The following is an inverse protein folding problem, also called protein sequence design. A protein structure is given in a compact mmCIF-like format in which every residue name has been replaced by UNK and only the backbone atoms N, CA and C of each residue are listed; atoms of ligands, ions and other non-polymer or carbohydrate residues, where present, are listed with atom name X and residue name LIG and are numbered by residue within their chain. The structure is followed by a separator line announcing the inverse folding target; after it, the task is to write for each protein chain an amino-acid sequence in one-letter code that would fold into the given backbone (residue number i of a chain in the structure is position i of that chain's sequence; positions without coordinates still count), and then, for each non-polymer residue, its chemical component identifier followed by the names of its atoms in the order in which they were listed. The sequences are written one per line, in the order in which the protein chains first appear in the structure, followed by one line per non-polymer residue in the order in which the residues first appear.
data_IF_607262125267
#
_entry.id   IF_607262125267
#
_cell.length_a   1.000
_cell.length_b   1.000
_cell.length_c   1.000
_cell.angle_alpha   90.00
_cell.angle_beta   90.00
_cell.angle_gamma   90.00
#
_symmetry.space_group_name_H-M   'P 1'
#
loop_
_entity.id
_entity.type
_entity.pdbx_description
1 polymer ?
#
# COMPACT_ATOMS: atom_id res chain seq x y z
N UNK A 1 36.32 28.66 65.97
CA UNK A 1 37.28 27.96 64.93
C UNK A 1 35.84 26.88 64.33
N UNK A 2 35.56 27.57 63.38
CA UNK A 2 34.61 27.27 62.38
C UNK A 2 35.23 27.37 60.97
N UNK A 3 35.94 26.79 60.07
CA UNK A 3 36.77 26.72 58.90
C UNK A 3 35.23 26.41 57.73
N UNK A 4 34.72 26.75 56.91
CA UNK A 4 33.71 27.36 55.83
C UNK A 4 34.13 26.38 55.16
N UNK A 5 33.36 24.98 54.82
CA UNK A 5 33.64 24.17 53.82
C UNK A 5 32.85 25.22 52.24
N UNK A 6 33.72 25.07 51.57
CA UNK A 6 33.06 26.48 50.13
C UNK A 6 32.45 25.62 49.04
N UNK A 7 33.01 24.18 49.25
CA UNK A 7 32.09 23.00 48.23
C UNK A 7 31.86 21.75 48.63
N UNK A 8 31.00 21.19 48.01
CA UNK A 8 31.07 19.49 48.23
C UNK A 8 30.61 18.58 46.57
N UNK A 9 30.92 17.80 46.49
CA UNK A 9 31.02 16.59 45.01
C UNK A 9 29.84 15.86 45.74
N UNK A 10 28.66 15.61 45.05
CA UNK A 10 27.54 14.89 44.93
C UNK A 10 27.44 13.79 43.54
N UNK A 11 27.56 12.94 43.59
CA UNK A 11 27.33 11.86 42.32
C UNK A 11 27.84 12.88 41.14
N UNK A 12 28.74 12.88 41.08
CA UNK A 12 29.64 13.80 39.90
C UNK A 12 29.41 15.69 39.30
N UNK A 13 28.64 16.31 40.68
CA UNK A 13 28.00 17.80 39.98
C UNK A 13 28.91 18.22 41.79
N UNK A 14 29.64 19.61 41.19
CA UNK A 14 30.36 19.94 42.01
C UNK A 14 29.08 21.36 42.43
N UNK A 15 28.49 21.53 43.94
CA UNK A 15 27.59 22.35 44.46
C UNK A 15 28.36 23.49 45.02
N UNK A 16 28.57 24.41 44.80
CA UNK A 16 28.97 25.83 45.04
C UNK A 16 27.98 26.76 45.38
N UNK A 17 28.43 27.41 46.86
CA UNK A 17 26.93 28.63 47.04
C UNK A 17 26.69 29.55 46.80
N UNK A 18 27.53 30.31 45.34
CA UNK A 18 27.53 31.16 44.44
C UNK A 18 26.99 30.41 42.80
N UNK A 19 25.60 30.77 42.62
CA UNK A 19 25.27 31.55 41.35
C UNK A 19 24.87 30.10 40.63
N UNK A 20 23.40 29.86 40.53
CA UNK A 20 22.63 29.22 39.12
C UNK A 20 23.36 29.79 38.19
N UNK A 21 23.66 28.83 37.23
CA UNK A 21 24.86 29.45 36.06
C UNK A 21 23.91 29.55 34.68
N UNK A 22 23.95 30.87 34.26
CA UNK A 22 23.82 31.31 32.81
C UNK A 22 23.55 29.83 31.45
N UNK A 23 24.22 28.59 32.27
CA UNK A 23 24.15 26.75 31.45
C UNK A 23 22.77 26.79 31.49
N UNK A 24 21.92 27.02 32.82
CA UNK A 24 20.61 26.25 32.93
C UNK A 24 19.63 27.42 32.24
N UNK A 25 19.85 28.62 32.08
CA UNK A 25 18.91 29.74 31.56
C UNK A 25 19.02 29.49 29.69
N UNK A 26 20.16 28.89 29.58
CA UNK A 26 19.73 28.37 28.34
C UNK A 26 19.22 27.16 27.83
N UNK A 27 19.24 26.08 28.28
CA UNK A 27 18.45 25.46 28.33
C UNK A 27 16.56 25.21 27.96
N UNK A 28 16.39 26.66 29.08
CA UNK A 28 14.88 26.67 28.78
C UNK A 28 14.59 27.56 27.45
N UNK A 29 15.59 28.59 27.42
CA UNK A 29 15.19 29.38 25.85
C UNK A 29 15.64 28.49 24.35
N UNK A 30 15.73 27.11 24.63
CA UNK A 30 15.91 25.92 23.66
C UNK A 30 14.45 25.10 23.40
N UNK A 31 13.90 25.03 25.17
CA UNK A 31 12.40 24.18 24.90
C UNK A 31 11.14 24.91 24.34
N UNK A 32 11.34 26.34 24.45
CA UNK A 32 10.04 27.40 24.20
C UNK A 32 10.05 27.82 22.68
N UNK A 33 11.13 27.67 21.81
CA UNK A 33 11.76 27.60 20.25
C UNK A 33 10.83 27.04 19.67
N UNK A 34 9.73 27.35 18.87
CA UNK A 34 8.72 26.60 17.61
C UNK A 34 9.49 26.39 16.57
N UNK A 35 9.57 25.26 16.62
CA UNK A 35 10.87 24.63 15.13
C UNK A 35 10.29 25.47 14.00
N UNK A 36 10.65 25.80 13.16
CA UNK A 36 10.21 26.11 11.44
C UNK A 36 9.94 24.84 10.74
N UNK A 37 9.29 25.32 9.81
CA UNK A 37 8.64 24.25 9.32
C UNK A 37 9.33 23.61 8.65
N UNK A 38 10.66 23.92 8.27
CA UNK A 38 12.26 23.48 7.37
C UNK A 38 12.88 22.42 8.50
N UNK A 39 12.81 22.68 9.66
CA UNK A 39 13.03 22.08 10.81
C UNK A 39 12.27 20.89 11.52
N UNK A 40 11.18 21.23 11.39
CA UNK A 40 10.30 19.90 11.39
C UNK A 40 10.16 18.86 10.24
N UNK A 41 9.95 19.43 9.12
CA UNK A 41 10.32 18.29 7.79
C UNK A 41 11.77 17.29 8.21
N UNK A 42 12.92 17.81 8.26
CA UNK A 42 14.35 17.47 8.82
C UNK A 42 14.22 16.34 9.57
N UNK A 43 13.44 16.95 11.18
CA UNK A 43 13.15 16.04 12.18
C UNK A 43 12.41 15.01 12.04
N UNK A 44 11.22 14.88 10.79
CA UNK A 44 10.57 14.13 10.62
C UNK A 44 11.45 13.00 9.52
N UNK A 45 12.15 13.46 8.93
CA UNK A 45 13.14 12.27 7.82
C UNK A 45 14.21 11.78 8.68
N UNK A 46 14.84 12.37 9.38
CA UNK A 46 15.60 11.57 10.19
C UNK A 46 15.07 10.68 11.16
N UNK A 47 13.92 11.12 11.81
CA UNK A 47 13.20 10.17 12.88
C UNK A 47 12.35 8.98 12.23
N UNK A 48 12.13 9.48 10.81
CA UNK A 48 11.24 8.38 10.13
C UNK A 48 12.35 7.30 9.81
N UNK A 49 13.66 7.87 9.51
CA UNK A 49 14.59 7.42 8.92
C UNK A 49 15.31 6.05 10.20
N UNK A 50 15.82 6.85 11.62
CA UNK A 50 15.69 5.71 12.40
C UNK A 50 14.91 4.81 12.73
N UNK A 51 13.66 5.31 12.76
CA UNK A 51 12.53 4.01 12.57
C UNK A 51 12.76 2.97 11.73
N UNK A 52 13.17 3.40 10.61
CA UNK A 52 13.56 2.38 9.59
C UNK A 52 14.46 1.52 9.78
N UNK A 53 15.71 1.85 10.18
CA UNK A 53 16.41 1.30 11.16
C UNK A 53 16.67 0.91 11.83
N UNK A 54 15.83 1.00 12.80
CA UNK A 54 15.72 0.09 14.40
C UNK A 54 14.97 -1.09 13.89
N UNK A 55 13.97 -0.81 12.83
CA UNK A 55 13.06 -1.92 11.97
C UNK A 55 13.73 -3.26 11.48
N UNK A 56 15.01 -2.93 10.53
CA UNK A 56 15.80 -3.75 10.03
C UNK A 56 16.58 -4.21 11.32
N UNK A 57 17.29 -3.72 11.75
CA UNK A 57 18.32 -4.28 13.17
C UNK A 57 17.23 -5.11 13.54
N UNK A 58 15.84 -4.99 14.55
CA UNK A 58 15.30 -5.94 15.14
C UNK A 58 15.03 -7.38 14.26
N UNK A 59 14.77 -7.20 12.48
CA UNK A 59 14.39 -8.11 11.94
C UNK A 59 16.17 -9.26 11.69
N UNK A 60 17.00 -8.59 11.66
CA UNK A 60 17.84 -9.12 11.74
C UNK A 60 18.47 -9.91 12.83
N UNK A 61 18.49 -9.04 14.29
CA UNK A 61 18.32 -9.46 15.51
C UNK A 61 17.70 -11.19 15.77
N UNK A 62 16.28 -10.71 14.85
CA UNK A 62 15.81 -12.16 15.15
C UNK A 62 15.94 -13.38 14.20
N UNK A 63 16.14 -12.97 12.98
CA UNK A 63 16.72 -13.96 11.96
C UNK A 63 18.19 -14.79 12.57
N UNK A 64 18.95 -13.94 13.17
CA UNK A 64 20.35 -14.75 13.53
C UNK A 64 19.90 -15.40 14.97
N UNK A 65 19.24 -15.05 15.35
CA UNK A 65 18.89 -15.84 17.40
C UNK A 65 17.89 -17.23 17.19
N UNK A 66 16.90 -16.35 16.04
CA UNK A 66 15.39 -18.03 15.70
C UNK A 66 16.38 -18.67 14.35
N UNK A 67 17.41 -18.07 13.53
CA UNK A 67 17.84 -19.12 12.63
C UNK A 67 16.43 -19.08 11.57
N UNK A 68 15.80 -18.23 11.43
CA UNK A 68 14.92 -17.79 10.70
C UNK A 68 14.93 -16.71 9.52
N UNK A 69 15.28 -17.26 8.07
CA UNK A 69 15.59 -16.53 7.07
C UNK A 69 14.24 -15.75 6.26
N UNK A 70 14.01 -13.96 6.60
CA UNK A 70 13.13 -13.41 5.95
C UNK A 70 13.55 -12.80 4.56
N UNK A 71 13.22 -12.86 3.35
CA UNK A 71 13.54 -12.52 2.44
C UNK A 71 12.92 -11.09 2.46
N UNK A 72 13.75 -9.85 1.98
CA UNK A 72 13.42 -8.82 1.70
C UNK A 72 12.70 -9.07 0.67
N UNK A 73 12.33 -9.58 -0.18
CA UNK A 73 11.96 -9.47 -1.52
C UNK A 73 10.59 -10.79 -1.60
N UNK A 74 9.46 -11.02 -1.41
CA UNK A 74 8.44 -12.24 -1.36
C UNK A 74 7.96 -12.04 -2.75
N UNK A 75 8.60 -13.23 -3.54
CA UNK A 75 7.97 -13.90 -4.72
C UNK A 75 6.46 -13.61 -4.36
N UNK A 76 5.78 -13.10 -5.44
CA UNK A 76 3.82 -13.26 -5.43
C UNK A 76 3.89 -14.87 -5.76
N UNK A 77 4.86 -15.38 -6.71
CA UNK A 77 4.08 -17.24 -6.20
C UNK A 77 4.55 -17.59 -4.72
N UNK A 78 5.26 -17.10 -3.86
CA UNK A 78 5.46 -17.68 -2.56
C UNK A 78 4.16 -16.76 -1.98
N UNK A 79 4.14 -16.01 -1.98
CA UNK A 79 2.91 -15.34 -1.41
C UNK A 79 1.21 -16.02 -1.44
N UNK A 80 1.58 -16.60 -2.53
CA UNK A 80 0.73 -17.25 -3.12
C UNK A 80 0.06 -18.75 -2.80
N UNK A 81 1.32 -19.39 -2.55
CA UNK A 81 1.25 -20.71 -2.13
C UNK A 81 0.96 -20.81 -0.85
N UNK A 82 1.08 -19.74 0.27
CA UNK A 82 1.24 -19.69 1.62
C UNK A 82 -0.22 -19.11 2.06
N UNK A 83 -1.26 -18.48 1.07
CA UNK A 83 -2.31 -17.54 1.58
C UNK A 83 -3.63 -18.19 1.50
N UNK A 84 -3.31 -19.50 -0.14
CA UNK A 84 -4.24 -19.30 -0.57
C UNK A 84 -5.35 -18.67 -1.25
N UNK A 85 -5.00 -17.47 -1.29
CA UNK A 85 -5.85 -16.04 -1.39
C UNK A 85 -5.77 -16.04 -3.13
N UNK A 86 -7.18 -15.57 -3.75
CA UNK A 86 -7.66 -15.57 -4.96
C UNK A 86 -6.40 -13.98 -5.10
N UNK A 87 -5.65 -13.96 -6.72
CA UNK A 87 -4.87 -12.84 -7.04
C UNK A 87 -6.35 -11.50 -7.32
N UNK A 88 -5.42 -10.45 -6.69
CA UNK A 88 -6.06 -9.82 -6.99
C UNK A 88 -7.00 -9.49 -8.26
N UNK A 89 -5.85 -9.34 -9.15
CA UNK A 89 -6.48 -9.11 -10.85
C UNK A 89 -7.81 -10.16 -11.05
N UNK A 90 -8.16 -11.57 -10.62
CA UNK A 90 -9.05 -11.95 -11.01
C UNK A 90 -10.24 -11.93 -9.44
N UNK A 91 -10.28 -10.86 -8.84
CA UNK A 91 -11.01 -10.69 -8.12
C UNK A 91 -11.43 -9.39 -8.56
N UNK A 92 -10.80 -7.88 -9.07
CA UNK A 92 -11.30 -7.08 -10.17
C UNK A 92 -11.79 -7.92 -11.36
N UNK A 93 -11.20 -8.59 -11.85
CA UNK A 93 -12.10 -9.46 -13.20
C UNK A 93 -13.27 -9.68 -13.15
N UNK A 94 -13.45 -10.52 -12.42
CA UNK A 94 -14.79 -11.21 -11.58
C UNK A 94 -15.61 -10.09 -10.89
N UNK A 95 -15.53 -9.12 -10.27
CA UNK A 95 -16.11 -7.83 -9.94
C UNK A 95 -16.63 -7.20 -11.05
N UNK A 96 -16.05 -6.98 -12.44
CA UNK A 96 -16.07 -6.24 -13.44
C UNK A 96 -16.72 -7.03 -14.69
N UNK A 97 -16.85 -8.28 -14.42
CA UNK A 97 -17.87 -9.20 -15.77
C UNK A 97 -19.38 -9.00 -14.84
N UNK A 98 -18.99 -9.55 -13.40
CA UNK A 98 -20.41 -9.33 -12.51
C UNK A 98 -21.22 -7.92 -12.84
N UNK A 99 -20.18 -6.21 -12.80
CA UNK A 99 -20.99 -6.15 -13.27
C UNK A 99 -21.32 -5.53 -14.86
N UNK A 100 -20.39 -5.91 -15.60
CA UNK A 100 -21.19 -5.81 -17.11
C UNK A 100 -22.34 -6.96 -17.44
N UNK A 101 -22.42 -7.81 -16.63
CA UNK A 101 -23.48 -8.54 -17.09
C UNK A 101 -24.62 -8.06 -16.35
N UNK A 102 -25.01 -7.36 -15.31
CA UNK A 102 -25.84 -6.34 -14.40
C UNK A 102 -26.33 -5.26 -15.49
N UNK A 103 -25.36 -5.12 -15.85
CA UNK A 103 -25.78 -3.42 -16.83
C UNK A 103 -26.11 -3.55 -18.53
N UNK A 104 -25.77 -5.25 -18.68
CA UNK A 104 -26.23 -5.37 -20.19
C UNK A 104 -27.88 -6.22 -20.06
N UNK A 105 -27.87 -6.87 -18.15
CA UNK A 105 -29.27 -7.11 -18.25
C UNK A 105 -30.17 -5.79 -18.28
N UNK A 106 -29.76 -4.75 -18.12
CA UNK A 106 -30.92 -3.35 -17.65
C UNK A 106 -31.63 -3.26 -19.28
N UNK A 107 -32.67 -3.04 -18.93
CA UNK A 107 -33.68 -2.77 -20.21
C UNK A 107 -32.64 -1.59 -21.27
N UNK A 108 -32.88 -1.86 -22.86
CA UNK A 108 -32.14 -1.16 -23.65
C UNK A 108 -32.17 0.87 -23.41
N UNK A 109 -33.20 1.24 -22.54
CA UNK A 109 -33.31 2.73 -22.79
C UNK A 109 -32.51 3.22 -21.57
N UNK A 110 -31.41 2.19 -20.68
CA UNK A 110 -31.02 2.46 -19.32
C UNK A 110 -29.41 2.85 -19.85
N UNK A 111 -29.05 4.16 -19.21
CA UNK A 111 -27.96 4.85 -20.30
C UNK A 111 -26.58 4.26 -19.80
N UNK A 112 -26.78 3.39 -18.36
CA UNK A 112 -25.32 2.86 -18.11
C UNK A 112 -25.44 1.70 -19.05
N UNK A 113 -26.05 1.14 -19.82
CA UNK A 113 -25.47 -0.19 -20.83
C UNK A 113 -25.22 0.35 -22.02
N UNK A 114 -25.08 1.73 -22.09
CA UNK A 114 -24.36 2.20 -23.21
C UNK A 114 -22.73 2.51 -22.51
N UNK A 115 -22.23 2.19 -21.16
CA UNK A 115 -21.05 2.48 -20.59
C UNK A 115 -20.05 1.08 -21.19
N UNK A 116 -20.00 0.05 -21.28
CA UNK A 116 -19.37 -1.31 -21.98
C UNK A 116 -19.13 -0.56 -23.47
N UNK A 117 -19.85 -0.01 -23.77
CA UNK A 117 -19.44 0.20 -25.34
C UNK A 117 -19.36 1.76 -25.54
N UNK A 118 -19.38 2.63 -24.68
CA UNK A 118 -18.97 3.61 -24.73
C UNK A 118 -16.97 4.11 -25.14
N UNK A 119 -16.96 5.04 -26.07
CA UNK A 119 -15.41 5.22 -26.24
C UNK A 119 -15.74 6.67 -26.20
N UNK A 120 -14.87 7.61 -24.80
CA UNK A 120 -14.73 8.79 -24.74
C UNK A 120 -14.07 9.46 -25.86
N UNK A 121 -14.13 10.39 -26.49
CA UNK A 121 -13.67 10.91 -27.69
C UNK A 121 -12.80 12.50 -26.64
N UNK A 122 -11.42 12.20 -27.35
CA UNK A 122 -10.63 13.50 -26.96
C UNK A 122 -9.13 12.93 -26.14
N UNK A 123 -8.10 13.26 -25.70
CA UNK A 123 -6.84 13.56 -25.17
C UNK A 123 -7.38 13.33 -24.15
N UNK A 124 -6.75 11.66 -23.14
CA UNK A 124 -6.61 12.32 -22.37
C UNK A 124 -5.48 13.16 -21.07
N UNK A 125 -5.66 13.73 -20.03
CA UNK A 125 -4.75 14.15 -18.95
C UNK A 125 -3.86 13.48 -18.59
N UNK A 126 -2.33 14.12 -18.45
CA UNK A 126 -1.12 13.66 -18.20
C UNK A 126 -1.58 12.79 -16.79
N UNK A 127 -1.20 11.57 -16.86
CA UNK A 127 -0.62 10.79 -15.04
C UNK A 127 -2.08 10.17 -14.92
N UNK A 128 -3.34 10.01 -15.87
CA UNK A 128 -3.95 9.28 -15.55
C UNK A 128 -3.75 7.90 -16.08
N UNK A 129 -4.40 6.10 -15.62
CA UNK A 129 -4.02 5.28 -15.90
C UNK A 129 -4.59 5.08 -17.08
N UNK A 130 -3.57 4.12 -18.50
CA UNK A 130 -3.79 3.94 -20.04
C UNK A 130 -4.53 3.39 -20.39
N UNK A 131 -5.05 2.05 -19.17
CA UNK A 131 -5.56 0.88 -19.57
C UNK A 131 -7.42 1.34 -18.92
N UNK A 132 -8.05 1.33 -20.01
CA UNK A 132 -9.42 1.76 -20.17
C UNK A 132 -10.41 0.45 -19.95
N UNK A 133 -11.58 0.65 -18.78
CA UNK A 133 -12.01 -0.67 -18.75
C UNK A 133 -12.98 -1.22 -20.21
N UNK A 134 -13.22 -0.84 -20.95
CA UNK A 134 -13.35 -1.25 -22.79
C UNK A 134 -12.12 -1.85 -22.74
N UNK A 135 -10.88 -1.23 -23.30
CA UNK A 135 -9.66 -2.72 -23.55
C UNK A 135 -9.44 -3.60 -22.74
N UNK A 136 -9.44 -3.60 -21.27
CA UNK A 136 -9.55 -4.59 -20.44
C UNK A 136 -10.66 -5.87 -20.93
N UNK A 137 -11.37 -5.66 -20.96
CA UNK A 137 -12.75 -6.25 -21.25
C UNK A 137 -12.91 -6.71 -22.77
N UNK A 138 -11.96 -5.74 -23.25
CA UNK A 138 -11.42 -6.38 -24.80
C UNK A 138 -10.43 -7.43 -24.94
N UNK A 139 -9.91 -7.37 -23.96
CA UNK A 139 -8.60 -8.21 -23.74
C UNK A 139 -8.89 -9.04 -22.48
N UNK A 140 -9.96 -9.41 -21.94
CA UNK A 140 -10.70 -10.25 -21.28
C UNK A 140 -11.64 -11.33 -22.67
N UNK A 141 -12.52 -10.73 -23.64
CA UNK A 141 -13.14 -10.66 -24.82
C UNK A 141 -12.49 -11.08 -25.73
N UNK A 142 -11.11 -11.48 -26.45
CA UNK A 142 -10.33 -11.75 -26.71
C UNK A 142 -9.48 -13.17 -26.40
N UNK A 143 -9.26 -13.43 -24.77
CA UNK A 143 -9.17 -14.46 -24.60
C UNK A 143 -10.29 -15.73 -24.14
N UNK A 144 -11.41 -14.92 -24.25
CA UNK A 144 -12.43 -16.10 -24.72
C UNK A 144 -12.81 -16.39 -26.27
N UNK A 145 -12.36 -15.66 -26.86
CA UNK A 145 -12.51 -15.62 -28.33
C UNK A 145 -13.75 -15.19 -28.77
N UNK A 146 -14.85 -14.62 -27.65
CA UNK A 146 -16.53 -14.78 -28.02
C UNK A 146 -16.22 -13.10 -28.41
N UNK A 147 -17.47 -13.00 -28.87
CA UNK A 147 -17.96 -11.53 -29.66
C UNK A 147 -18.95 -10.74 -29.02
N UNK A 148 -18.68 -9.58 -29.17
CA UNK A 148 -20.05 -8.90 -28.05
C UNK A 148 -21.66 -9.51 -28.47
N UNK A 149 -21.98 -9.53 -29.47
CA UNK A 149 -22.84 -10.60 -29.91
C UNK A 149 -23.44 -11.67 -29.24
N UNK A 150 -22.58 -12.78 -29.06
CA UNK A 150 -22.96 -14.11 -28.61
C UNK A 150 -23.08 -13.23 -26.60
N UNK A 151 -22.28 -12.71 -26.04
CA UNK A 151 -22.44 -12.43 -24.81
C UNK A 151 -23.96 -11.37 -24.94
N UNK A 152 -24.01 -10.51 -25.58
CA UNK A 152 -26.05 -10.30 -25.89
C UNK A 152 -27.07 -11.04 -25.71
N UNK A 153 -26.50 -12.58 -26.44
CA UNK A 153 -27.18 -13.69 -26.52
C UNK A 153 -27.47 -14.14 -25.40
N UNK A 154 -26.45 -14.57 -24.36
CA UNK A 154 -26.12 -14.83 -23.33
C UNK A 154 -26.69 -14.20 -21.76
N UNK A 155 -28.21 -13.64 -21.91
CA UNK A 155 -28.63 -13.05 -21.29
C UNK A 155 -29.07 -13.89 -19.77
N UNK A 156 -29.16 -15.21 -19.70
CA UNK A 156 -29.17 -15.93 -18.82
C UNK A 156 -28.75 -16.08 -17.73
N UNK A 157 -28.69 -16.14 -16.63
CA UNK A 157 -28.39 -15.77 -15.37
C UNK A 157 -27.14 -17.14 -15.03
N UNK A 158 -27.53 -18.61 -15.65
CA UNK A 158 -26.75 -19.59 -15.39
C UNK A 158 -25.62 -19.56 -16.70
N UNK A 159 -25.87 -19.13 -17.53
CA UNK A 159 -24.98 -19.01 -18.46
C UNK A 159 -24.13 -17.90 -18.66
N UNK A 160 -24.28 -16.77 -17.79
CA UNK A 160 -23.48 -15.93 -17.70
C UNK A 160 -22.62 -16.01 -16.18
N UNK A 161 -23.07 -16.80 -15.39
CA UNK A 161 -22.00 -17.52 -14.51
C UNK A 161 -21.07 -18.32 -14.67
N UNK A 162 -21.78 -19.12 -15.71
CA UNK A 162 -20.65 -20.01 -16.55
C UNK A 162 -19.63 -19.37 -17.56
N UNK A 163 -19.65 -18.42 -17.89
CA UNK A 163 -18.72 -17.15 -18.82
C UNK A 163 -17.88 -16.83 -17.85
N UNK A 164 -18.45 -16.01 -16.88
CA UNK A 164 -17.62 -15.50 -15.42
C UNK A 164 -16.78 -16.43 -15.04
N UNK A 165 -17.20 -17.64 -14.51
CA UNK A 165 -16.11 -18.71 -14.05
C UNK A 165 -15.53 -19.59 -14.81
N UNK A 166 -15.42 -19.25 -16.10
CA UNK A 166 -14.06 -19.75 -17.12
C UNK A 166 -13.19 -18.46 -17.43
N UNK A 167 -13.46 -17.25 -17.21
CA UNK A 167 -12.66 -16.22 -17.75
C UNK A 167 -12.10 -16.08 -16.20
N UNK A 168 -12.71 -16.64 -15.39
CA UNK A 168 -12.10 -16.20 -13.95
C UNK A 168 -11.41 -17.77 -13.35
N UNK A 169 -11.43 -19.16 -13.62
CA UNK A 169 -10.74 -19.88 -13.75
C UNK A 169 -9.22 -19.78 -14.40
N UNK A 170 -8.22 -19.24 -13.14
CA UNK A 170 -7.00 -20.17 -13.84
C UNK A 170 -7.00 -21.45 -13.96
N UNK A 171 -6.48 -21.21 -15.43
CA UNK A 171 -6.13 -23.12 -15.86
C UNK A 171 -4.56 -23.37 -14.61
N UNK A 172 -4.74 -24.53 -13.58
CA UNK A 172 -3.95 -24.86 -13.05
C UNK A 172 -2.39 -25.32 -13.36
N UNK A 173 -2.29 -25.21 -14.78
CA UNK A 173 -1.70 -25.41 -15.64
C UNK A 173 -0.24 -24.93 -15.22
N UNK A 174 -0.21 -23.51 -15.25
CA UNK A 174 1.19 -22.66 -15.47
C UNK A 174 2.05 -22.23 -14.29
N UNK A 175 1.53 -23.77 -13.37
CA UNK A 175 2.35 -23.90 -11.66
C UNK A 175 3.82 -24.47 -11.83
N UNK A 176 4.21 -24.77 -13.23
CA UNK A 176 5.21 -25.21 -13.46
C UNK A 176 6.28 -24.51 -14.17
N UNK A 177 6.88 -23.37 -13.81
CA UNK A 177 8.48 -22.63 -14.50
C UNK A 177 9.20 -22.69 -13.23
#
# INVERSE_FOLDING_TARGET
MLEDVESFTYLGSIIDEQRGSDADAKDWQSKGRIPTIEEHMELKTTFNKYESENLQYERQSSSTILNIHWPDTISNGLQWERTNQLPAEEEIRKRRWKWTGHTLRKSSNYITRQAPTWNPEGKRKRGRPKDTLRWEIEADMKRMSNNWKELERIIDRVGWRMLVSGLCSFTRSNRRK
#
